data_IF_258080624137
#
_entry.id   IF_258080624137
#
_cell.length_a   1.000
_cell.length_b   1.000
_cell.length_c   1.000
_cell.angle_alpha   90.00
_cell.angle_beta   90.00
_cell.angle_gamma   90.00
#
_symmetry.space_group_name_H-M   'P 1'
#
loop_
_entity.id
_entity.type
_entity.pdbx_description
1 polymer ?
#
# COMPACT_ATOMS: atom_id res chain seq x y z
N UNK A 1 -19.59 -1.08 -8.65
CA UNK A 1 -18.98 0.55 -9.24
C UNK A 1 -18.73 0.22 -10.26
N UNK A 2 -18.54 1.02 -11.19
CA UNK A 2 -18.27 1.27 -12.53
C UNK A 2 -16.64 1.13 -12.36
N UNK A 3 -16.45 0.15 -13.71
CA UNK A 3 -14.52 -0.56 -13.80
C UNK A 3 -14.61 -0.24 -14.84
N UNK A 4 -13.25 0.67 -15.52
CA UNK A 4 -12.84 1.31 -16.37
C UNK A 4 -11.19 1.03 -16.53
N UNK A 5 -10.68 0.90 -17.60
CA UNK A 5 -9.14 0.73 -17.76
C UNK A 5 -8.73 1.77 -18.64
N UNK A 6 -7.83 2.39 -17.74
CA UNK A 6 -7.14 3.86 -18.78
C UNK A 6 -5.43 3.52 -18.49
N UNK A 7 -4.80 4.69 -19.49
CA UNK A 7 -3.82 4.70 -19.41
C UNK A 7 -3.43 5.97 -19.12
N UNK A 8 -2.87 6.23 -18.13
CA UNK A 8 -2.10 7.48 -17.72
C UNK A 8 -0.53 7.42 -17.86
N UNK A 9 -0.12 8.54 -18.38
CA UNK A 9 1.85 8.51 -19.09
C UNK A 9 1.88 7.05 -19.61
N UNK A 10 2.30 6.47 -19.03
CA UNK A 10 3.09 4.67 -19.75
C UNK A 10 2.25 3.45 -18.74
N UNK A 11 1.59 3.87 -17.79
CA UNK A 11 0.95 3.01 -16.70
C UNK A 11 -0.72 2.83 -17.02
N UNK A 12 -0.43 1.51 -17.13
CA UNK A 12 -2.13 0.81 -17.58
C UNK A 12 -2.68 0.95 -15.78
N UNK A 13 -3.61 2.11 -15.81
CA UNK A 13 -4.53 2.23 -14.14
C UNK A 13 -5.78 1.40 -14.39
N UNK A 14 -6.32 0.70 -13.72
CA UNK A 14 -7.45 0.31 -13.24
C UNK A 14 -8.63 1.40 -12.25
N UNK A 15 -9.38 1.03 -12.77
CA UNK A 15 -10.50 2.29 -12.09
C UNK A 15 -11.41 1.60 -11.84
N UNK A 16 -12.22 1.61 -10.35
CA UNK A 16 -13.41 1.58 -10.24
C UNK A 16 -14.08 2.24 -9.36
N UNK A 17 -15.17 2.99 -9.61
CA UNK A 17 -16.03 4.25 -9.50
C UNK A 17 -17.13 3.97 -8.91
N UNK A 18 -17.18 4.29 -7.98
CA UNK A 18 -18.59 4.78 -7.15
C UNK A 18 -19.40 5.90 -7.54
N UNK A 19 -20.61 6.52 -7.89
CA UNK A 19 -20.91 7.60 -7.71
C UNK A 19 -20.71 8.82 -7.48
N UNK A 20 -20.55 8.89 -5.90
CA UNK A 20 -19.98 10.24 -5.13
C UNK A 20 -19.26 9.25 -3.91
N UNK A 21 -17.99 9.15 -4.20
CA UNK A 21 -16.85 8.93 -3.92
C UNK A 21 -16.41 9.85 -2.56
N UNK A 22 -16.33 9.36 -1.10
CA UNK A 22 -16.13 10.19 -0.58
C UNK A 22 -14.38 9.80 -0.55
N UNK A 23 -13.49 8.77 -1.03
CA UNK A 23 -12.27 8.13 -0.43
C UNK A 23 -11.70 7.86 -1.95
N UNK A 24 -10.43 8.26 -1.93
CA UNK A 24 -9.66 7.68 -2.97
C UNK A 24 -9.04 6.84 -2.67
N UNK A 25 -8.75 4.98 -2.99
CA UNK A 25 -7.96 4.17 -2.83
C UNK A 25 -6.90 4.26 -3.46
N UNK A 26 -5.53 4.52 -3.41
CA UNK A 26 -4.73 4.05 -4.34
C UNK A 26 -3.90 2.87 -4.41
N UNK A 27 -3.42 1.81 -5.20
CA UNK A 27 -2.84 1.53 -4.67
C UNK A 27 -1.67 0.26 -6.33
N UNK A 28 -0.23 0.42 -5.79
CA UNK A 28 0.51 -0.15 -7.29
C UNK A 28 0.33 -2.22 -6.78
N UNK A 29 0.04 -2.29 -8.54
CA UNK A 29 -0.26 -4.18 -8.56
C UNK A 29 0.69 -4.53 -9.35
N UNK A 30 0.54 -6.09 -9.56
CA UNK A 30 1.42 -6.79 -10.30
C UNK A 30 -0.02 -7.56 -11.19
N UNK A 31 0.70 -8.59 -12.23
CA UNK A 31 -0.03 -9.17 -12.58
C UNK A 31 -0.95 -9.90 -11.78
N UNK A 32 -0.71 -10.71 -10.71
CA UNK A 32 -1.31 -11.42 -9.59
C UNK A 32 -2.31 -10.58 -9.04
N UNK A 33 -1.68 -9.63 -8.42
CA UNK A 33 -3.01 -8.51 -7.63
C UNK A 33 -4.42 -8.19 -8.82
N UNK A 34 -3.49 -8.04 -9.86
CA UNK A 34 -4.74 -7.58 -11.50
C UNK A 34 -5.85 -8.72 -11.41
N UNK A 35 -5.25 -10.17 -11.07
CA UNK A 35 -6.47 -11.19 -11.03
C UNK A 35 -7.35 -11.34 -10.02
N UNK A 36 -6.54 -10.84 -8.97
CA UNK A 36 -7.39 -10.60 -7.72
C UNK A 36 -8.39 -9.92 -7.20
N UNK A 37 -7.87 -8.40 -8.26
CA UNK A 37 -8.80 -7.12 -7.47
C UNK A 37 -10.35 -6.63 -8.40
N UNK A 38 -10.96 -7.82 -8.51
CA UNK A 38 -12.60 -7.35 -8.74
C UNK A 38 -13.07 -8.09 -7.50
N UNK A 39 -12.23 -9.10 -6.94
CA UNK A 39 -12.91 -10.05 -5.37
C UNK A 39 -12.38 -8.87 -4.34
N UNK A 40 -10.64 -8.14 -4.20
CA UNK A 40 -10.53 -7.34 -3.34
C UNK A 40 -11.75 -5.89 -3.68
N UNK A 41 -12.13 -5.67 -4.48
CA UNK A 41 -13.33 -4.74 -4.55
C UNK A 41 -14.24 -4.66 -4.36
N UNK A 42 -14.94 -6.43 -4.19
CA UNK A 42 -16.27 -6.82 -3.15
C UNK A 42 -16.12 -6.92 -2.14
N UNK A 43 -14.95 -7.32 -1.74
CA UNK A 43 -14.51 -7.12 -0.24
C UNK A 43 -14.85 -5.66 0.86
N UNK A 44 -13.82 -4.73 0.08
CA UNK A 44 -14.15 -3.56 0.79
C UNK A 44 -15.33 -3.31 0.47
N UNK A 45 -15.88 -3.48 -0.05
CA UNK A 45 -18.05 -2.71 -0.42
C UNK A 45 -18.52 -3.67 0.34
N UNK A 46 -17.83 -4.29 0.90
CA UNK A 46 -18.57 -5.68 1.92
C UNK A 46 -18.43 -5.23 3.66
N UNK A 47 -17.25 -4.69 3.53
CA UNK A 47 -16.58 -4.25 4.92
C UNK A 47 -17.07 -2.62 5.10
N UNK A 48 -17.39 -1.97 4.30
CA UNK A 48 -17.67 -0.30 4.49
C UNK A 48 -19.35 0.19 4.10
N UNK A 49 -20.05 0.91 4.59
CA UNK A 49 -21.14 1.62 3.69
C UNK A 49 -20.05 2.96 3.04
N UNK A 50 -19.26 3.30 3.25
CA UNK A 50 -18.63 4.62 2.73
C UNK A 50 -18.34 4.52 1.12
N UNK A 51 -18.66 5.43 0.65
CA UNK A 51 -18.20 5.28 -1.07
C UNK A 51 -16.70 5.87 -1.07
N UNK A 52 -16.19 5.34 -2.17
CA UNK A 52 -14.69 4.86 -2.96
C UNK A 52 -14.64 5.01 -4.48
N UNK A 53 -13.76 5.57 -4.87
CA UNK A 53 -12.64 5.53 -5.81
C UNK A 53 -11.50 4.49 -5.71
N UNK A 54 -11.53 3.72 -6.59
CA UNK A 54 -10.00 2.62 -5.97
C UNK A 54 -9.27 2.88 -7.49
N UNK A 55 -8.09 3.02 -7.63
CA UNK A 55 -7.25 3.42 -8.74
C UNK A 55 -6.09 1.98 -8.29
N UNK A 56 -6.15 1.30 -9.19
CA UNK A 56 -4.48 -0.21 -8.85
C UNK A 56 -4.14 0.49 -10.47
N UNK A 57 -2.59 0.75 -10.72
CA UNK A 57 -1.58 0.88 -11.44
C UNK A 57 -0.81 0.10 -11.37
N UNK A 58 -0.37 -0.40 -12.56
CA UNK A 58 0.45 -1.31 -12.72
C UNK A 58 1.93 -1.38 -12.75
N UNK A 59 2.89 -2.00 -11.87
CA UNK A 59 4.25 -1.47 -12.01
C UNK A 59 4.65 -2.95 -12.82
N UNK A 60 5.90 -2.21 -13.83
CA UNK A 60 6.31 -3.05 -14.83
C UNK A 60 7.99 -4.20 -13.85
N UNK A 61 8.76 -2.95 -13.11
CA UNK A 61 9.93 -3.60 -12.52
C UNK A 61 9.36 -3.48 -11.06
N UNK A 62 8.73 -4.80 -10.21
CA UNK A 62 8.34 -4.92 -8.72
C UNK A 62 9.63 -4.38 -8.25
N UNK A 63 10.83 -5.07 -8.19
CA UNK A 63 11.64 -4.56 -7.08
C UNK A 63 12.51 -3.52 -7.32
N UNK A 64 12.45 -2.82 -8.77
CA UNK A 64 12.76 -1.61 -8.51
C UNK A 64 12.16 -0.19 -8.32
N UNK A 65 10.97 -0.37 -9.16
CA UNK A 65 9.87 0.97 -8.84
C UNK A 65 9.36 1.03 -7.50
N UNK A 66 9.39 -0.10 -6.70
CA UNK A 66 9.00 -0.06 -5.36
C UNK A 66 9.59 0.01 -4.09
N UNK A 67 11.33 0.34 -3.99
CA UNK A 67 11.96 0.11 -3.07
C UNK A 67 12.54 1.45 -3.56
N UNK A 68 13.50 2.06 -2.26
CA UNK A 68 13.74 3.59 -2.10
C UNK A 68 14.92 3.51 -2.20
N UNK A 69 15.67 2.46 -1.82
CA UNK A 69 16.67 2.51 -2.02
C UNK A 69 17.73 0.77 -2.59
N UNK A 70 18.55 1.33 -3.10
CA UNK A 70 19.58 -0.09 -3.54
C UNK A 70 19.87 -0.94 -2.73
N UNK A 71 19.23 -2.31 -2.74
CA UNK A 71 19.59 -3.49 -1.88
C UNK A 71 19.79 -4.84 -2.39
N UNK A 72 20.83 -5.50 -1.82
CA UNK A 72 21.16 -7.12 -2.37
C UNK A 72 20.04 -7.86 -2.71
N UNK A 73 19.91 -8.77 -3.51
CA UNK A 73 18.93 -9.64 -3.45
C UNK A 73 18.84 -10.68 -2.66
N UNK A 74 17.10 -10.28 -1.75
CA UNK A 74 17.20 -10.57 -0.63
C UNK A 74 16.76 -12.18 -1.02
N UNK A 75 15.59 -12.25 -2.23
CA UNK A 75 14.79 -13.83 -2.81
C UNK A 75 15.09 -13.44 -4.06
N UNK A 76 15.37 -14.79 -4.94
CA UNK A 76 16.14 -15.20 -6.20
C UNK A 76 17.03 -14.64 -6.40
N UNK A 77 17.36 -14.01 -7.78
CA UNK A 77 18.23 -13.35 -7.97
C UNK A 77 18.61 -11.93 -8.49
N UNK A 78 17.86 -11.19 -8.44
CA UNK A 78 17.29 -9.86 -8.86
C UNK A 78 17.56 -8.52 -7.74
N UNK A 79 18.58 -7.91 -7.87
CA UNK A 79 18.68 -7.13 -6.59
C UNK A 79 17.70 -5.71 -6.72
N UNK A 80 17.76 -5.36 -5.69
CA UNK A 80 16.14 -4.16 -5.51
C UNK A 80 16.83 -3.08 -5.81
N UNK A 81 16.34 -2.17 -6.67
CA UNK A 81 16.42 -0.84 -6.91
C UNK A 81 16.36 0.36 -5.84
N UNK A 82 16.34 1.81 -6.58
CA UNK A 82 15.73 2.49 -6.35
C UNK A 82 14.85 3.55 -6.70
N UNK A 83 13.81 3.18 -7.17
CA UNK A 83 12.55 3.81 -8.14
C UNK A 83 11.34 4.18 -7.64
N UNK A 84 11.49 3.93 -6.42
CA UNK A 84 10.08 4.43 -5.08
C UNK A 84 9.78 6.04 -5.73
N UNK A 85 10.94 6.77 -5.48
CA UNK A 85 10.77 8.53 -5.40
C UNK A 85 9.98 8.61 -7.13
N UNK A 86 10.55 8.15 -7.93
CA UNK A 86 10.26 7.84 -9.05
C UNK A 86 8.20 7.58 -9.32
N UNK A 87 8.05 6.77 -8.55
CA UNK A 87 6.70 6.05 -8.40
C UNK A 87 5.58 7.02 -7.58
N UNK A 88 6.65 7.54 -6.34
CA UNK A 88 5.55 8.48 -5.17
C UNK A 88 5.82 9.65 -6.57
N UNK A 89 6.58 10.07 -7.52
CA UNK A 89 6.47 11.58 -8.69
C UNK A 89 5.37 11.07 -8.89
N UNK A 90 5.35 9.76 -9.73
CA UNK A 90 4.29 9.58 -10.70
C UNK A 90 2.51 9.86 -9.83
N UNK A 91 2.48 9.78 -8.52
CA UNK A 91 1.43 9.31 -8.09
C UNK A 91 1.07 11.11 -7.42
N UNK A 92 2.06 11.71 -7.25
CA UNK A 92 1.51 13.47 -6.85
C UNK A 92 1.62 14.14 -8.09
N UNK A 93 1.81 13.74 -9.03
CA UNK A 93 2.98 14.62 -10.12
C UNK A 93 1.73 14.76 -11.90
N UNK A 94 1.70 13.70 -11.33
CA UNK A 94 0.63 12.94 -12.99
C UNK A 94 -0.41 11.95 -12.76
N UNK A 95 -0.40 10.98 -11.76
CA UNK A 95 -1.50 10.46 -11.43
C UNK A 95 -2.68 11.11 -10.84
N UNK A 96 -2.43 11.70 -9.57
CA UNK A 96 -3.61 12.95 -9.02
C UNK A 96 -4.24 14.02 -10.06
N UNK A 97 -3.09 14.69 -10.40
CA UNK A 97 -3.69 15.57 -11.62
C UNK A 97 -4.69 15.42 -12.48
N UNK A 98 -4.41 14.31 -13.11
CA UNK A 98 -5.25 13.70 -13.98
C UNK A 98 -6.41 12.82 -13.52
N UNK A 99 -6.70 12.81 -12.39
CA UNK A 99 -7.77 11.75 -11.92
C UNK A 99 -8.35 13.51 -11.62
N UNK A 100 -8.12 14.45 -10.86
CA UNK A 100 -8.98 15.74 -10.68
C UNK A 100 -9.72 16.24 -11.81
N UNK A 101 -8.05 16.78 -12.81
CA UNK A 101 -9.20 16.90 -14.33
C UNK A 101 -10.23 15.74 -14.86
N UNK A 102 -10.25 14.43 -14.83
CA UNK A 102 -11.08 13.76 -14.80
C UNK A 102 -12.41 13.59 -13.95
N UNK A 103 -12.32 14.55 -12.77
CA UNK A 103 -13.71 14.21 -11.79
C UNK A 103 -13.70 12.89 -11.17
N UNK A 104 -12.94 12.32 -11.08
CA UNK A 104 -12.29 10.86 -10.38
C UNK A 104 -12.04 11.20 -9.01
N UNK A 105 -11.41 11.98 -9.01
CA UNK A 105 -11.45 12.44 -7.67
C UNK A 105 -11.59 14.31 -7.11
N UNK A 106 -11.08 15.01 -5.82
CA UNK A 106 -11.53 16.11 -5.60
C UNK A 106 -10.57 16.11 -3.99
N UNK A 107 -9.89 17.04 -3.99
CA UNK A 107 -8.82 16.84 -3.05
C UNK A 107 -9.35 17.97 -1.81
N UNK A 108 -10.58 18.92 -1.89
CA UNK A 108 -10.71 19.14 -0.78
C UNK A 108 -11.87 18.46 -0.27
N UNK A 109 -12.75 17.52 -0.81
CA UNK A 109 -13.73 16.74 -0.54
C UNK A 109 -13.53 15.39 -0.05
N UNK A 110 -12.50 14.97 -0.95
CA UNK A 110 -12.04 13.32 -0.81
C UNK A 110 -11.09 13.12 0.48
N UNK A 111 -10.83 11.87 0.80
CA UNK A 111 -9.94 11.57 1.62
C UNK A 111 -8.76 10.62 0.72
N UNK A 112 -7.52 10.88 0.50
CA UNK A 112 -6.53 10.04 -0.08
C UNK A 112 -6.00 8.98 0.87
N UNK A 113 -6.22 7.50 0.59
CA UNK A 113 -5.42 6.75 0.98
C UNK A 113 -4.38 5.68 0.25
N UNK A 114 -3.23 5.63 0.62
CA UNK A 114 -2.42 4.63 -0.67
C UNK A 114 -2.54 3.20 0.15
N UNK A 115 -2.18 2.43 -0.35
CA UNK A 115 -2.54 0.93 -0.28
C UNK A 115 -1.24 -0.22 -0.82
N UNK A 116 -0.89 -1.19 -0.61
CA UNK A 116 -1.18 -2.40 -1.39
C UNK A 116 -0.31 -3.40 -0.27
N UNK A 117 -0.08 -4.65 -0.89
CA UNK A 117 0.82 -5.94 -0.64
C UNK A 117 2.15 -5.91 -0.41
N UNK A 118 2.71 -6.41 0.16
CA UNK A 118 4.08 -6.78 0.01
C UNK A 118 5.15 -6.09 -0.07
N UNK A 119 6.05 -5.84 -1.03
CA UNK A 119 6.77 -4.60 -1.70
C UNK A 119 5.77 -3.33 -2.11
N UNK A 120 4.70 -3.65 -2.25
CA UNK A 120 3.48 -2.34 -2.50
C UNK A 120 3.14 -1.72 -0.97
N UNK A 121 3.18 -3.12 -0.39
CA UNK A 121 2.81 -2.34 1.01
C UNK A 121 3.90 -1.50 2.30
N UNK A 122 5.21 -2.04 1.47
CA UNK A 122 6.18 -1.38 1.92
C UNK A 122 6.54 -0.22 1.21
N UNK A 123 6.39 0.03 0.07
CA UNK A 123 5.98 1.47 -0.68
C UNK A 123 5.37 2.41 -0.29
N UNK A 124 3.94 1.88 0.05
CA UNK A 124 2.51 2.55 1.26
C UNK A 124 3.34 2.97 2.10
N UNK A 125 4.18 1.96 3.08
CA UNK A 125 4.57 2.52 4.28
C UNK A 125 5.73 3.31 4.60
N UNK A 126 6.51 3.48 3.26
CA UNK A 126 7.58 4.18 2.92
C UNK A 126 7.25 5.87 2.57
N UNK A 127 6.53 5.88 1.99
CA UNK A 127 5.61 7.08 1.02
C UNK A 127 4.86 7.74 2.27
N UNK A 128 4.70 6.99 3.27
CA UNK A 128 3.92 7.66 4.84
C UNK A 128 5.46 8.78 5.43
N UNK A 129 6.59 8.58 5.17
CA UNK A 129 7.49 9.25 5.54
C UNK A 129 7.85 10.18 5.02
N UNK A 130 7.48 10.62 3.38
CA UNK A 130 7.80 11.60 2.30
C UNK A 130 6.62 12.48 1.93
N UNK A 131 5.59 12.23 2.10
CA UNK A 131 4.11 13.62 1.93
C UNK A 131 2.89 12.96 2.67
N UNK A 132 2.38 14.84 2.93
CA UNK A 132 1.05 14.73 3.45
C UNK A 132 0.22 13.90 2.57
N UNK A 133 0.52 13.87 1.45
CA UNK A 133 -0.43 13.68 0.85
C UNK A 133 -1.61 12.65 0.63
N UNK A 134 -1.13 11.64 1.71
CA UNK A 134 -2.29 10.30 2.29
C UNK A 134 -2.68 10.75 3.89
N UNK A 135 -3.86 10.82 3.10
CA UNK A 135 -4.52 10.84 5.02
C UNK A 135 -4.49 9.42 5.90
N UNK A 136 -4.28 8.55 5.13
CA UNK A 136 -4.23 6.95 5.96
C UNK A 136 -3.05 6.16 4.76
N UNK A 137 -2.28 5.01 5.45
CA UNK A 137 -1.43 3.91 4.96
C UNK A 137 -1.98 2.45 4.87
N UNK A 138 -2.58 1.61 3.95
CA UNK A 138 -2.67 0.38 4.18
C UNK A 138 -1.53 -0.32 3.97
N UNK A 139 -0.89 -0.54 5.07
CA UNK A 139 1.15 -1.51 4.54
C UNK A 139 0.21 -3.26 4.70
N UNK A 140 0.26 -3.67 4.06
CA UNK A 140 -0.77 -4.93 4.26
C UNK A 140 0.63 -6.35 4.14
N UNK A 141 1.13 -6.88 4.77
CA UNK A 141 2.56 -7.65 5.26
C UNK A 141 3.19 -7.66 4.47
N UNK A 142 3.86 -6.10 4.55
CA UNK A 142 4.92 -4.97 3.84
C UNK A 142 6.40 -5.86 4.22
N UNK A 143 7.13 -5.53 3.31
CA UNK A 143 8.67 -6.32 3.01
C UNK A 143 8.92 -5.26 3.95
N UNK A 144 8.71 -5.16 5.17
CA UNK A 144 9.66 -4.25 6.49
C UNK A 144 10.61 -5.30 7.32
N UNK A 145 11.29 -6.27 6.40
CA UNK A 145 12.37 -6.62 6.11
C UNK A 145 13.37 -6.13 5.63
N UNK A 146 12.86 -5.41 5.18
CA UNK A 146 13.94 -4.25 3.75
C UNK A 146 15.24 -4.08 4.34
N UNK A 147 16.61 -4.17 3.90
CA UNK A 147 17.51 -3.83 4.66
C UNK A 147 17.84 -2.30 4.62
N UNK A 148 17.91 -1.61 6.47
CA UNK A 148 18.34 -0.39 6.67
C UNK A 148 16.84 0.08 7.26
N UNK A 149 15.71 -0.83 6.64
CA UNK A 149 13.87 -0.15 6.74
C UNK A 149 13.84 0.41 8.42
N UNK A 150 14.77 -0.43 9.15
CA UNK A 150 14.32 -0.15 10.48
C UNK A 150 15.11 0.69 10.89
N UNK A 151 15.87 1.06 10.83
CA UNK A 151 17.17 2.06 11.30
C UNK A 151 16.70 3.68 10.56
N UNK A 152 15.99 3.55 8.96
CA UNK A 152 15.39 4.35 8.81
C UNK A 152 14.04 5.34 9.40
N UNK A 153 13.37 4.36 9.46
CA UNK A 153 12.26 4.55 10.53
C UNK A 153 12.05 5.15 12.15
N UNK A 154 12.99 4.62 12.63
CA UNK A 154 13.37 4.85 13.78
C UNK A 154 14.00 6.44 14.17
N UNK A 155 14.88 6.85 12.74
CA UNK A 155 15.20 8.20 12.89
C UNK A 155 14.54 8.48 12.05
N UNK A 156 13.23 8.68 11.54
CA UNK A 156 12.08 9.49 10.51
C UNK A 156 11.13 9.63 11.30
N UNK A 157 10.02 10.48 11.14
CA UNK A 157 8.58 10.96 11.48
C UNK A 157 7.69 10.59 10.40
N UNK A 158 6.84 9.36 10.20
CA UNK A 158 5.46 9.63 9.05
C UNK A 158 4.87 10.40 9.47
N UNK A 159 4.63 10.97 8.60
CA UNK A 159 3.56 12.38 7.66
C UNK A 159 2.12 11.75 7.92
N UNK A 160 1.94 10.66 7.55
CA UNK A 160 0.49 9.75 7.69
C UNK A 160 0.07 9.97 8.90
N UNK A 161 -1.14 10.12 8.97
CA UNK A 161 -1.86 10.50 10.29
C UNK A 161 -2.35 9.08 10.93
N UNK A 162 -2.36 8.10 9.89
CA UNK A 162 -3.19 6.94 10.37
C UNK A 162 -2.62 5.51 9.53
N UNK A 163 -1.94 4.60 10.07
CA UNK A 163 -1.07 3.79 9.01
C UNK A 163 -2.25 1.79 9.47
N UNK A 164 -2.64 1.38 8.90
CA UNK A 164 -3.08 -0.20 9.33
C UNK A 164 -1.79 -1.27 8.88
N UNK A 165 -1.32 -1.88 9.96
CA UNK A 165 -0.71 -2.76 9.37
C UNK A 165 -0.92 -4.20 9.82
N UNK A 166 -0.86 -4.92 8.50
CA UNK A 166 -0.95 -6.65 8.84
C UNK A 166 -0.03 -7.60 8.31
N UNK A 167 -0.68 -8.83 8.83
CA UNK A 167 0.83 -10.20 8.16
C UNK A 167 0.07 -11.41 9.04
N UNK A 168 0.34 -11.93 7.84
CA UNK A 168 0.04 -13.35 8.10
C UNK A 168 0.50 -14.12 9.26
N UNK A 169 0.07 -14.82 10.16
CA UNK A 169 0.89 -15.80 11.46
C UNK A 169 1.48 -16.74 11.15
N UNK A 170 1.73 -17.08 9.82
CA UNK A 170 2.70 -18.04 8.96
C UNK A 170 3.86 -17.40 8.33
N UNK A 171 4.25 -16.17 8.21
CA UNK A 171 4.67 -15.34 7.44
C UNK A 171 6.25 -15.68 7.67
N UNK A 172 6.41 -14.93 9.48
CA UNK A 172 7.30 -15.36 9.71
C UNK A 172 8.49 -16.56 10.14
N UNK A 173 7.74 -17.76 9.79
CA UNK A 173 8.07 -19.21 9.23
C UNK A 173 8.33 -19.73 8.39
N UNK A 174 8.89 -18.58 7.48
CA UNK A 174 10.10 -18.82 6.22
C UNK A 174 11.43 -19.32 6.60
N UNK A 175 11.94 -20.16 5.16
CA UNK A 175 13.19 -20.90 5.39
C UNK A 175 14.47 -19.74 5.15
N UNK A 176 13.72 -18.23 4.33
CA UNK A 176 15.23 -17.09 4.38
C UNK A 176 14.98 -16.26 5.67
N UNK A 177 16.31 -16.43 6.49
CA UNK A 177 16.60 -16.09 7.58
C UNK A 177 16.05 -14.25 7.17
N UNK A 178 16.23 -13.96 6.31
CA UNK A 178 16.30 -12.46 6.42
C UNK A 178 14.65 -11.92 6.35
N UNK A 179 13.68 -12.81 5.81
CA UNK A 179 12.21 -12.62 5.21
C UNK A 179 11.39 -13.02 6.64
N UNK A 180 12.19 -13.93 7.28
CA UNK A 180 11.95 -14.79 8.76
C UNK A 180 11.90 -13.34 9.62
N UNK A 181 12.68 -12.31 9.93
CA UNK A 181 12.44 -11.14 10.44
C UNK A 181 11.22 -10.40 10.45
N UNK A 182 10.40 -10.89 9.51
CA UNK A 182 9.29 -9.95 8.98
C UNK A 182 8.39 -9.52 10.17
N UNK A 183 8.08 -10.52 10.94
CA UNK A 183 7.78 -10.44 12.49
C UNK A 183 7.98 -9.60 13.90
N UNK A 184 9.26 -10.18 13.87
CA UNK A 184 9.77 -8.53 14.77
C UNK A 184 10.12 -6.90 14.20
N UNK A 185 10.03 -7.22 12.99
CA UNK A 185 10.22 -5.80 12.55
C UNK A 185 8.66 -5.17 12.23
N UNK A 186 7.57 -6.11 12.47
CA UNK A 186 6.38 -5.40 12.22
C UNK A 186 5.96 -4.95 13.47
N UNK A 187 6.08 -5.18 14.03
CA UNK A 187 5.79 -5.03 15.76
C UNK A 187 6.93 -3.98 15.93
N UNK A 188 7.95 -3.94 15.75
CA UNK A 188 8.52 -2.74 16.19
C UNK A 188 7.92 -1.64 15.08
N UNK A 189 7.49 -1.49 14.11
CA UNK A 189 7.05 -0.68 13.28
C UNK A 189 5.70 -0.54 14.16
N UNK A 190 5.11 -1.34 14.41
CA UNK A 190 4.02 -0.71 15.17
C UNK A 190 4.43 0.07 16.26
N UNK A 191 4.97 -0.46 17.14
CA UNK A 191 5.67 0.37 18.65
C UNK A 191 6.20 1.64 18.07
N UNK A 192 6.93 2.11 16.77
CA UNK A 192 7.21 3.45 16.76
C UNK A 192 6.33 3.56 16.29
N UNK A 193 5.83 3.50 15.67
CA UNK A 193 4.17 4.16 14.74
C UNK A 193 3.12 5.10 16.06
N UNK A 194 2.71 3.80 17.07
CA UNK A 194 2.09 4.23 18.49
C UNK A 194 3.16 5.52 19.14
N UNK A 195 4.48 5.54 19.60
CA UNK A 195 5.31 6.03 20.50
C UNK A 195 5.26 7.55 19.51
N UNK A 196 4.97 7.43 17.95
CA UNK A 196 5.03 8.75 17.36
C UNK A 196 3.49 9.29 17.14
N UNK A 197 2.45 8.62 17.58
CA UNK A 197 1.35 9.07 18.13
C UNK A 197 0.16 9.15 16.68
N UNK A 198 1.34 8.10 16.04
CA UNK A 198 0.15 7.47 14.63
C UNK A 198 -0.83 7.00 14.84
N UNK A 199 -2.22 6.94 14.54
CA UNK A 199 -3.48 6.05 14.54
C UNK A 199 -2.92 4.34 13.92
N UNK A 200 -2.86 3.69 14.71
CA UNK A 200 -2.71 2.70 14.08
C UNK A 200 -2.73 1.33 14.89
N UNK A 201 -2.87 -0.04 13.58
CA UNK A 201 -3.08 -1.29 14.38
C UNK A 201 -2.11 -2.07 13.78
N UNK A 202 -2.03 -3.59 13.99
CA UNK A 202 -1.49 -4.45 13.65
C UNK A 202 -2.51 -5.85 13.40
N UNK A 203 -2.87 -5.86 12.63
CA UNK A 203 -4.09 -7.20 12.63
C UNK A 203 -3.07 -8.50 12.03
N UNK A 204 -3.44 -9.34 13.00
CA UNK A 204 -2.92 -10.91 12.51
C UNK A 204 -3.97 -11.58 11.40
N UNK A 205 -3.49 -12.04 10.49
CA UNK A 205 -3.81 -12.83 9.56
C UNK A 205 -4.05 -14.56 9.14
N UNK A 206 -4.86 -15.21 9.32
CA UNK A 206 -4.39 -16.83 9.44
C UNK A 206 -3.29 -16.55 7.90
N UNK A 207 -2.35 -17.79 7.94
CA UNK A 207 -1.87 -18.43 6.78
C UNK A 207 -0.10 -17.73 6.84
N UNK A 208 -0.15 -18.00 4.95
CA UNK A 208 1.36 -17.66 4.90
C UNK A 208 1.65 -16.67 4.07
N UNK A 209 2.32 -16.08 3.32
CA UNK A 209 2.33 -14.42 2.49
C UNK A 209 1.78 -14.61 1.16
N UNK A 210 1.61 -16.28 0.93
CA UNK A 210 0.75 -16.27 -1.01
C UNK A 210 -0.86 -16.50 -0.63
N UNK A 211 -1.14 -16.24 0.56
CA UNK A 211 -2.77 -16.64 1.51
C UNK A 211 -3.14 -15.27 1.37
N UNK A 212 -4.69 -14.85 0.44
CA UNK A 212 -5.41 -14.28 0.47
C UNK A 212 -5.20 -13.04 0.59
N UNK A 213 -4.45 -12.34 -0.19
CA UNK A 213 -3.61 -10.84 -0.39
C UNK A 213 -4.63 -9.68 -0.78
N UNK A 214 -5.55 -10.38 -1.72
CA UNK A 214 -6.91 -9.58 -1.92
C UNK A 214 -7.90 -9.16 -0.80
N UNK A 215 -8.23 -10.04 0.11
CA UNK A 215 -8.76 -9.74 1.10
C UNK A 215 -8.40 -9.19 2.42
N UNK A 216 -7.07 -9.46 2.53
CA UNK A 216 -6.14 -8.68 3.76
C UNK A 216 -5.82 -7.07 3.10
N UNK A 217 -5.35 -6.91 1.73
CA UNK A 217 -5.84 -5.71 1.53
C UNK A 217 -7.10 -4.90 1.31
N UNK A 218 -8.45 -5.37 1.25
CA UNK A 218 -9.57 -4.78 1.25
C UNK A 218 -9.76 -4.47 2.79
N UNK A 219 -9.35 -5.41 4.01
CA UNK A 219 -9.24 -5.55 5.14
C UNK A 219 -8.74 -4.18 5.30
N UNK A 220 -7.64 -3.90 5.10
CA UNK A 220 -7.05 -2.24 5.45
C UNK A 220 -6.97 -1.08 4.93
N UNK A 221 -7.91 -0.90 3.43
CA UNK A 221 -8.34 -0.04 3.13
C UNK A 221 -9.84 -0.21 3.78
N UNK A 222 -10.28 -1.11 3.51
CA UNK A 222 -11.64 -0.49 4.99
C UNK A 222 -11.51 0.19 6.25
N UNK A 223 -10.00 -0.76 7.01
CA UNK A 223 -10.28 -0.29 8.32
C UNK A 223 -10.32 1.58 8.31
N UNK A 224 -8.84 1.95 7.54
CA UNK A 224 -8.70 3.40 6.75
C UNK A 224 -10.12 4.03 6.90
N UNK A 225 -10.91 3.76 5.83
CA UNK A 225 -12.18 4.32 5.61
C UNK A 225 -13.43 4.31 6.82
N UNK A 226 -13.29 3.50 7.61
CA UNK A 226 -14.18 3.39 8.65
C UNK A 226 -13.94 4.42 10.10
N UNK A 227 -12.84 4.52 10.16
CA UNK A 227 -12.13 5.82 10.98
C UNK A 227 -12.48 6.99 11.46
N UNK A 228 -13.63 7.30 10.71
CA UNK A 228 -14.49 8.22 10.72
C UNK A 228 -16.26 8.57 10.84
#
# INVERSE_FOLDING_TARGET
MKKETILIADKTCIIYKSEQPEYLLIQPIDEHDLEALDNEVAVVQSLTNKSFTLVAFKIKDWQSELTPWKAPAVFGKIPFGDGAVATLSFIKDILIPQLEQKQLFDKDNMRCVLGGYSLAGFFALWSAYQTELFDGIAAVSPSVWYPQWMEYAEINKPLATSVYLSLGDKEEKTKNPTMAQVGNCIRKQQELLTTQSVNTILEWNPGNHFQHSDERTAKGFAWLINQN
#
